data_IF_712284020675
#
_entry.id   IF_712284020675
#
_cell.length_a   1.000
_cell.length_b   1.000
_cell.length_c   1.000
_cell.angle_alpha   90.00
_cell.angle_beta   90.00
_cell.angle_gamma   90.00
#
_symmetry.space_group_name_H-M   'P 1'
#
loop_
_entity.id
_entity.type
_entity.pdbx_description
1 polymer ?
#
# COMPACT_ATOMS: atom_id res chain seq x y z
N UNK A 1 -35.49 -24.20 34.94
CA UNK A 1 -35.34 -24.47 33.13
C UNK A 1 -34.29 -23.20 32.68
N UNK A 2 -33.60 -23.62 31.48
CA UNK A 2 -32.31 -23.03 31.32
C UNK A 2 -33.12 -22.22 30.70
N UNK A 3 -32.84 -21.15 30.08
CA UNK A 3 -33.08 -20.41 28.83
C UNK A 3 -31.53 -20.62 28.05
N UNK A 4 -31.33 -21.61 27.52
CA UNK A 4 -30.92 -21.63 26.26
C UNK A 4 -30.70 -20.67 25.23
N UNK A 5 -29.92 -19.82 25.42
CA UNK A 5 -29.52 -18.54 24.11
C UNK A 5 -28.95 -19.65 22.93
N UNK A 6 -29.91 -19.09 21.64
CA UNK A 6 -29.45 -20.19 20.44
C UNK A 6 -28.93 -19.00 19.84
N UNK A 7 -28.53 -20.35 19.14
CA UNK A 7 -26.87 -19.75 18.17
C UNK A 7 -26.96 -18.68 17.37
N UNK A 8 -28.19 -18.13 16.79
CA UNK A 8 -28.76 -16.65 16.01
C UNK A 8 -27.99 -15.51 16.92
N UNK A 9 -29.49 -15.50 18.17
CA UNK A 9 -28.32 -14.58 18.79
C UNK A 9 -27.65 -13.99 19.26
N UNK A 10 -26.80 -15.34 19.57
CA UNK A 10 -25.45 -15.30 19.93
C UNK A 10 -24.66 -14.38 18.93
N UNK A 11 -25.24 -14.46 18.07
CA UNK A 11 -24.16 -14.08 16.49
C UNK A 11 -24.83 -12.89 16.12
N UNK A 12 -26.25 -12.52 16.28
CA UNK A 12 -26.68 -10.88 16.34
C UNK A 12 -26.02 -10.02 17.46
N UNK A 13 -25.76 -10.53 18.46
CA UNK A 13 -24.94 -9.68 19.38
C UNK A 13 -23.30 -9.66 19.67
N UNK A 14 -23.12 -10.83 18.46
CA UNK A 14 -21.57 -10.90 18.42
C UNK A 14 -21.34 -9.76 17.21
N UNK A 15 -21.77 -9.20 16.30
CA UNK A 15 -21.45 -8.73 15.49
C UNK A 15 -21.86 -7.23 15.32
N UNK A 16 -20.95 -6.13 14.60
CA UNK A 16 -21.00 -5.15 14.82
C UNK A 16 -22.47 -4.22 13.67
N UNK A 17 -23.38 -3.26 13.94
CA UNK A 17 -24.35 -3.04 13.08
C UNK A 17 -23.89 -1.95 11.58
N UNK A 18 -23.21 -1.29 11.76
CA UNK A 18 -22.93 -0.44 10.61
C UNK A 18 -21.36 -0.72 9.86
N UNK A 19 -21.13 0.10 8.69
CA UNK A 19 -20.18 -0.18 7.89
C UNK A 19 -18.94 0.02 7.92
N UNK A 20 -17.75 -0.56 8.03
CA UNK A 20 -16.52 -0.33 8.38
C UNK A 20 -16.08 1.15 8.11
N UNK A 21 -15.38 1.60 9.29
CA UNK A 21 -14.79 3.29 8.98
C UNK A 21 -13.26 2.97 9.22
N UNK A 22 -12.71 4.00 8.36
CA UNK A 22 -11.23 4.21 8.77
C UNK A 22 -11.59 5.25 9.79
N UNK A 23 -10.95 5.20 10.98
CA UNK A 23 -11.25 6.17 11.70
C UNK A 23 -9.74 6.84 12.21
N UNK A 24 -8.74 6.58 11.53
CA UNK A 24 -7.54 7.55 11.51
C UNK A 24 -6.17 6.55 10.74
N UNK A 25 -5.59 7.73 10.14
CA UNK A 25 -4.65 7.16 9.19
C UNK A 25 -3.67 8.35 9.74
N UNK A 26 -1.86 7.01 9.80
CA UNK A 26 -0.39 7.47 10.13
C UNK A 26 0.28 7.02 9.10
N UNK A 27 1.29 7.88 8.77
CA UNK A 27 2.24 7.07 7.83
C UNK A 27 3.99 7.75 8.14
N UNK A 28 4.51 7.00 7.54
CA UNK A 28 5.92 7.30 7.71
C UNK A 28 7.00 6.56 7.31
N UNK A 29 8.34 7.09 6.80
CA UNK A 29 9.35 7.14 6.11
C UNK A 29 10.81 6.76 6.57
N UNK A 30 11.36 5.95 6.34
CA UNK A 30 12.44 6.48 6.21
C UNK A 30 13.34 7.58 6.19
N UNK A 31 14.32 8.37 7.29
CA UNK A 31 14.99 9.75 7.11
C UNK A 31 15.34 9.56 5.67
N UNK A 32 16.41 8.90 5.69
CA UNK A 32 16.96 8.92 4.06
C UNK A 32 16.26 9.03 3.06
N UNK A 33 16.49 9.87 2.24
CA UNK A 33 16.12 10.01 0.79
C UNK A 33 16.86 10.28 -0.33
N UNK A 34 16.72 10.26 -1.65
CA UNK A 34 17.50 10.27 -2.41
C UNK A 34 16.39 11.23 -3.24
N UNK A 35 16.78 11.83 -4.08
CA UNK A 35 16.44 12.78 -5.15
C UNK A 35 16.23 11.86 -6.59
N UNK A 36 15.35 12.19 -7.26
CA UNK A 36 15.23 11.05 -8.40
C UNK A 36 16.30 11.17 -9.44
N UNK A 37 16.34 12.92 -9.52
CA UNK A 37 16.99 13.09 -10.69
C UNK A 37 18.60 13.06 -10.77
N UNK A 38 18.88 12.87 -9.54
CA UNK A 38 20.79 12.49 -8.99
C UNK A 38 20.37 11.29 -8.82
N UNK A 39 19.14 9.85 -8.50
CA UNK A 39 19.49 8.84 -8.58
C UNK A 39 20.30 8.09 -10.13
N UNK A 40 20.25 8.29 -10.98
CA UNK A 40 21.07 7.38 -12.15
C UNK A 40 22.49 7.62 -11.84
N UNK A 41 23.22 8.51 -11.73
CA UNK A 41 24.58 8.95 -11.20
C UNK A 41 24.35 8.32 -9.65
N UNK A 42 23.92 8.30 -8.48
CA UNK A 42 24.15 8.11 -7.12
C UNK A 42 24.18 5.98 -7.73
N UNK A 43 23.48 5.61 -8.29
CA UNK A 43 22.88 4.30 -8.33
C UNK A 43 24.12 3.40 -9.19
N UNK A 44 24.50 4.24 -10.00
CA UNK A 44 25.51 3.22 -11.26
C UNK A 44 26.95 3.62 -10.37
N UNK A 45 27.21 4.36 -9.27
CA UNK A 45 28.57 4.75 -8.41
C UNK A 45 28.11 3.99 -7.67
N UNK A 46 27.47 3.55 -6.17
CA UNK A 46 27.07 2.55 -5.60
C UNK A 46 27.30 1.28 -5.84
N UNK A 47 26.79 0.98 -7.09
CA UNK A 47 26.57 -0.22 -7.92
C UNK A 47 28.21 -0.46 -8.41
N UNK A 48 28.91 0.32 -8.52
CA UNK A 48 30.46 0.02 -9.33
C UNK A 48 30.33 0.24 -10.44
N UNK A 49 28.73 0.35 -10.93
CA UNK A 49 28.67 0.18 -12.24
C UNK A 49 29.15 1.60 -13.60
N UNK A 50 29.48 2.41 -13.46
CA UNK A 50 29.85 3.77 -14.33
C UNK A 50 30.51 3.33 -15.44
N UNK A 51 30.96 2.15 -15.68
CA UNK A 51 31.50 1.89 -16.96
C UNK A 51 30.41 1.25 -17.99
N UNK A 52 29.22 0.95 -17.67
CA UNK A 52 27.93 0.71 -18.25
C UNK A 52 27.28 2.39 -18.89
N UNK A 53 28.06 2.76 -19.21
CA UNK A 53 27.59 3.86 -20.31
C UNK A 53 26.23 3.84 -20.74
N UNK A 54 25.69 3.40 -21.45
CA UNK A 54 24.80 2.88 -21.98
C UNK A 54 23.73 2.63 -21.47
N UNK A 55 23.81 1.93 -20.71
CA UNK A 55 22.88 1.43 -19.60
C UNK A 55 22.13 2.44 -18.26
N UNK A 56 23.22 3.02 -18.19
CA UNK A 56 23.07 4.15 -17.01
C UNK A 56 22.10 5.27 -18.14
N UNK A 57 22.55 6.05 -19.25
CA UNK A 57 21.72 6.26 -20.02
C UNK A 57 19.73 6.51 -20.23
N UNK A 58 19.63 4.89 -20.67
CA UNK A 58 18.76 4.33 -20.55
C UNK A 58 17.88 4.12 -19.01
N UNK A 59 18.77 4.40 -18.20
CA UNK A 59 18.15 3.90 -16.58
C UNK A 59 18.16 5.99 -16.37
N UNK A 60 18.69 6.38 -16.58
CA UNK A 60 18.07 8.30 -17.10
C UNK A 60 17.19 8.16 -17.16
N UNK A 61 16.45 8.25 -18.40
CA UNK A 61 15.37 7.88 -19.06
C UNK A 61 13.93 7.52 -18.39
N UNK A 62 14.57 6.08 -17.72
CA UNK A 62 13.19 5.36 -16.87
C UNK A 62 13.13 6.40 -15.83
N UNK A 63 14.45 6.94 -14.74
CA UNK A 63 13.92 8.06 -13.70
C UNK A 63 13.37 9.28 -14.56
N UNK A 64 13.56 9.95 -15.08
CA UNK A 64 12.97 10.94 -15.88
C UNK A 64 11.59 11.07 -16.32
N UNK A 65 11.25 9.80 -16.67
CA UNK A 65 9.80 9.73 -17.05
C UNK A 65 8.91 8.89 -16.06
N UNK A 66 9.85 8.66 -14.62
CA UNK A 66 8.76 8.33 -13.68
C UNK A 66 7.96 8.75 -13.52
N UNK A 67 7.82 10.21 -13.27
CA UNK A 67 7.24 11.02 -12.25
C UNK A 67 7.56 11.23 -10.86
N UNK A 68 8.38 10.52 -10.63
CA UNK A 68 9.12 10.58 -9.42
C UNK A 68 9.74 11.64 -8.34
N UNK A 69 9.93 12.41 -8.35
CA UNK A 69 10.76 13.60 -7.30
C UNK A 69 11.43 12.99 -6.53
N UNK A 70 11.00 11.97 -5.50
CA UNK A 70 11.83 11.89 -4.10
C UNK A 70 11.49 10.20 -4.08
N UNK A 71 12.36 9.57 -3.55
CA UNK A 71 12.04 8.52 -2.88
C UNK A 71 12.82 8.04 -1.39
N UNK A 72 12.35 7.83 -0.38
CA UNK A 72 12.76 7.53 1.03
C UNK A 72 13.36 5.86 1.08
N UNK A 73 14.28 5.31 1.36
CA UNK A 73 15.37 4.49 1.40
C UNK A 73 15.83 4.28 3.04
N UNK A 74 15.57 3.68 3.70
CA UNK A 74 16.31 3.12 4.46
C UNK A 74 17.83 2.78 3.98
N UNK A 75 18.45 1.74 3.17
CA UNK A 75 19.52 1.85 2.23
C UNK A 75 20.11 2.79 2.49
N UNK A 76 21.30 3.41 3.31
CA UNK A 76 22.42 4.18 2.51
C UNK A 76 23.30 4.29 1.84
N UNK A 77 24.00 5.21 1.46
CA UNK A 77 25.15 4.63 0.52
C UNK A 77 26.36 3.99 1.77
N UNK A 78 26.43 4.74 2.98
CA UNK A 78 27.35 4.37 3.83
C UNK A 78 27.03 2.51 4.14
N UNK A 79 25.83 1.83 4.41
CA UNK A 79 26.03 0.90 4.58
C UNK A 79 25.95 -0.16 3.51
N UNK A 80 25.65 0.85 1.90
CA UNK A 80 25.86 -0.35 0.73
C UNK A 80 27.80 -0.25 0.66
N UNK A 81 28.35 0.74 1.00
CA UNK A 81 29.91 0.16 0.66
C UNK A 81 30.17 -0.71 1.39
N UNK A 82 29.40 -1.05 2.58
CA UNK A 82 30.00 -2.34 3.46
C UNK A 82 29.21 -3.62 3.35
N UNK A 83 27.99 -3.50 2.45
CA UNK A 83 27.65 -4.83 1.57
C UNK A 83 27.86 -4.86 0.53
N UNK A 84 28.85 -4.83 -0.18
CA UNK A 84 28.94 -4.57 -1.75
C UNK A 84 28.43 -6.23 -2.41
N UNK A 85 27.88 -7.24 -1.64
CA UNK A 85 26.99 -8.17 -2.37
C UNK A 85 25.35 -7.56 -2.53
N UNK A 86 25.22 -6.99 -1.45
CA UNK A 86 23.79 -6.42 -2.01
C UNK A 86 23.47 -5.18 -3.39
N UNK A 87 25.29 -4.41 -3.52
CA UNK A 87 24.94 -3.83 -4.59
C UNK A 87 25.55 -5.10 -5.82
N UNK A 88 25.82 -6.25 -5.69
CA UNK A 88 26.18 -6.75 -6.70
C UNK A 88 24.79 -6.98 -7.82
N UNK A 89 25.00 -7.11 -9.14
CA UNK A 89 23.49 -7.78 -9.41
C UNK A 89 22.87 -9.35 -8.98
N UNK A 90 23.71 -10.14 -8.58
CA UNK A 90 23.08 -11.82 -8.42
C UNK A 90 23.65 -12.43 -7.30
N UNK A 91 24.54 -11.99 -6.21
CA UNK A 91 25.67 -12.10 -5.61
C UNK A 91 24.66 -12.48 -4.07
N UNK A 92 24.68 -13.87 -3.93
CA UNK A 92 24.09 -14.03 -2.54
C UNK A 92 23.67 -13.06 -1.39
N UNK A 93 22.62 -12.70 -1.23
CA UNK A 93 22.82 -11.41 0.00
C UNK A 93 21.62 -11.73 0.45
N UNK A 94 20.71 -12.79 0.64
CA UNK A 94 19.38 -12.81 1.29
C UNK A 94 19.45 -13.06 2.76
N UNK A 95 20.14 -13.60 3.55
CA UNK A 95 20.46 -13.36 4.79
C UNK A 95 20.96 -11.88 5.32
N UNK A 96 21.55 -11.26 4.70
CA UNK A 96 22.00 -9.60 5.22
C UNK A 96 20.70 -8.81 5.16
N UNK A 97 19.72 -8.86 3.99
CA UNK A 97 18.63 -8.73 3.54
C UNK A 97 17.47 -8.93 4.41
N UNK A 98 17.49 -9.99 5.07
CA UNK A 98 16.44 -10.56 5.92
C UNK A 98 16.75 -9.88 7.17
N UNK A 99 18.21 -9.32 7.21
CA UNK A 99 18.52 -9.56 9.16
C UNK A 99 18.01 -7.29 8.72
N UNK A 100 18.51 -7.15 7.73
CA UNK A 100 17.96 -5.52 7.72
C UNK A 100 16.48 -5.85 8.14
N UNK A 101 15.41 -6.33 7.38
CA UNK A 101 13.94 -6.02 7.05
C UNK A 101 13.06 -6.93 7.84
N UNK A 102 13.51 -7.55 9.01
CA UNK A 102 12.85 -8.53 9.89
C UNK A 102 12.74 -7.25 11.35
N UNK A 103 13.99 -6.29 11.28
CA UNK A 103 13.94 -5.37 11.86
C UNK A 103 13.48 -4.17 11.94
N UNK A 104 13.47 -3.67 10.78
CA UNK A 104 13.34 -2.07 10.18
C UNK A 104 11.57 -2.12 10.04
N UNK A 105 11.32 -3.28 9.12
CA UNK A 105 9.38 -3.41 8.96
C UNK A 105 8.53 -3.08 10.03
N UNK A 106 8.90 -4.02 10.90
CA UNK A 106 8.22 -3.58 12.07
C UNK A 106 7.95 -2.40 12.97
N UNK A 107 9.70 -1.75 12.97
CA UNK A 107 10.06 -0.41 13.56
C UNK A 107 9.21 0.87 12.59
N UNK A 108 9.08 0.74 11.49
CA UNK A 108 8.85 1.85 10.44
C UNK A 108 7.27 1.44 10.39
N UNK A 109 6.65 0.53 10.93
CA UNK A 109 5.70 0.24 11.05
C UNK A 109 4.84 0.64 11.96
N UNK A 110 5.62 0.26 13.21
CA UNK A 110 5.27 1.25 14.68
C UNK A 110 5.04 2.89 14.64
N UNK A 111 6.21 3.23 14.06
CA UNK A 111 6.28 4.79 13.66
C UNK A 111 4.96 5.31 12.61
N UNK A 112 4.18 4.59 11.45
CA UNK A 112 3.24 4.57 11.37
C UNK A 112 2.18 4.36 12.13
N UNK A 113 1.48 3.32 13.14
CA UNK A 113 1.28 3.17 13.75
C UNK A 113 0.94 4.10 14.94
N UNK A 114 1.96 4.58 15.82
CA UNK A 114 1.44 5.56 16.60
C UNK A 114 1.07 6.66 16.03
N UNK A 115 1.58 7.31 14.90
CA UNK A 115 0.53 8.52 14.20
C UNK A 115 -0.90 8.23 14.60
N UNK A 116 -1.15 7.06 14.01
CA UNK A 116 -2.97 6.84 13.47
C UNK A 116 -3.46 6.43 15.47
N UNK A 117 -2.89 5.74 15.75
CA UNK A 117 -3.35 5.70 17.09
C UNK A 117 -3.32 7.22 18.18
N UNK A 118 -2.24 8.04 17.98
CA UNK A 118 -2.69 9.26 18.63
C UNK A 118 -3.64 10.29 17.48
N UNK A 119 -3.86 10.09 16.26
CA UNK A 119 -4.73 10.01 15.85
C UNK A 119 -6.57 10.31 16.42
N UNK A 120 -6.33 8.59 16.88
CA UNK A 120 -7.48 7.99 16.97
C UNK A 120 -8.01 8.06 18.28
N UNK A 121 -7.19 8.60 19.08
CA UNK A 121 -7.25 9.36 20.08
C UNK A 121 -7.60 8.17 21.21
N UNK A 122 -7.98 6.98 21.45
CA UNK A 122 -8.19 6.10 22.42
C UNK A 122 -7.08 5.34 22.93
N UNK A 123 -6.92 4.45 23.80
CA UNK A 123 -6.54 3.73 24.30
C UNK A 123 -5.82 2.65 23.77
N UNK A 124 -4.58 2.13 23.61
CA UNK A 124 -4.22 1.23 22.49
C UNK A 124 -4.86 -0.54 22.93
N UNK A 125 -4.80 -0.04 24.04
CA UNK A 125 -5.65 -1.49 24.76
C UNK A 125 -7.36 -1.61 24.03
N UNK A 126 -7.95 -0.76 23.60
CA UNK A 126 -9.23 -0.88 22.53
C UNK A 126 -8.78 -1.55 21.52
N UNK A 127 -7.25 -1.65 20.47
CA UNK A 127 -7.21 -2.65 19.50
C UNK A 127 -7.87 -4.10 19.87
N UNK A 128 -8.30 -4.72 18.98
CA UNK A 128 -8.57 -5.77 19.15
C UNK A 128 -8.17 -7.17 18.16
N UNK A 129 -8.43 -6.49 17.18
CA UNK A 129 -7.24 -6.74 15.83
C UNK A 129 -5.94 -6.36 15.27
N UNK A 130 -4.89 -6.74 14.84
CA UNK A 130 -3.99 -6.57 14.16
C UNK A 130 -4.48 -7.29 12.43
N UNK A 131 -3.81 -6.01 11.50
CA UNK A 131 -3.49 -7.08 9.80
C UNK A 131 -2.23 -6.13 9.55
N UNK A 132 -0.79 -6.85 9.57
CA UNK A 132 -0.20 -6.48 9.09
C UNK A 132 0.27 -7.04 7.65
N UNK A 133 0.68 -6.23 6.52
CA UNK A 133 1.28 -6.57 5.43
C UNK A 133 2.60 -6.30 4.93
N UNK A 134 3.29 -7.24 4.66
CA UNK A 134 4.38 -6.19 3.87
C UNK A 134 4.87 -7.31 3.27
N UNK A 135 6.01 -6.79 1.74
CA UNK A 135 6.63 -7.90 0.60
C UNK A 135 8.07 -7.58 0.96
N UNK A 136 8.21 -7.47 2.41
CA UNK A 136 9.38 -7.15 2.71
C UNK A 136 10.19 -8.09 3.54
N UNK A 137 10.89 -9.16 3.30
CA UNK A 137 10.98 -10.61 3.94
C UNK A 137 9.91 -11.17 4.69
N UNK A 138 10.35 -12.20 5.47
CA UNK A 138 9.37 -12.86 6.39
C UNK A 138 10.01 -13.59 7.43
N UNK A 139 9.83 -13.82 8.68
CA UNK A 139 9.83 -14.16 9.95
C UNK A 139 9.04 -15.13 10.75
N UNK A 140 9.24 -15.70 11.83
CA UNK A 140 8.63 -16.61 12.38
C UNK A 140 9.02 -16.34 14.07
N UNK A 141 8.64 -15.86 14.96
CA UNK A 141 7.49 -14.89 14.62
C UNK A 141 7.19 -13.67 14.07
N UNK A 142 6.14 -13.73 13.44
CA UNK A 142 6.43 -12.54 11.87
C UNK A 142 5.81 -10.99 12.34
N UNK A 143 5.94 -10.29 11.55
CA UNK A 143 6.52 -8.59 12.02
C UNK A 143 4.98 -8.13 12.41
N UNK A 144 4.05 -8.69 12.11
CA UNK A 144 3.00 -8.49 13.50
C UNK A 144 2.74 -8.72 14.38
N UNK A 145 3.66 -9.93 15.43
CA UNK A 145 3.76 -10.21 16.27
C UNK A 145 4.89 -8.78 17.17
N UNK A 146 6.23 -8.81 16.09
CA UNK A 146 7.00 -7.40 16.31
C UNK A 146 6.04 -6.57 16.82
N UNK A 147 5.70 -5.77 16.26
CA UNK A 147 4.25 -4.93 16.04
C UNK A 147 3.83 -4.71 17.14
N UNK A 148 3.19 -5.93 17.79
CA UNK A 148 2.07 -6.15 18.80
C UNK A 148 3.24 -5.83 19.95
N UNK A 149 4.25 -6.25 19.98
CA UNK A 149 5.07 -6.33 21.27
C UNK A 149 5.69 -4.60 21.14
N UNK A 150 6.17 -4.49 20.07
CA UNK A 150 6.55 -3.16 20.25
C UNK A 150 5.63 -2.01 20.35
N UNK A 151 4.28 -1.91 20.29
CA UNK A 151 3.34 -0.92 20.85
C UNK A 151 2.55 -1.03 22.02
N UNK A 152 3.30 -2.70 22.51
CA UNK A 152 2.36 -3.00 23.81
C UNK A 152 1.07 -3.42 24.42
N UNK A 153 1.22 -3.96 22.83
CA UNK A 153 -1.14 -3.89 22.57
C UNK A 153 -1.49 -5.44 23.72
N UNK A 154 -2.81 -5.57 23.69
CA UNK A 154 -3.33 -6.92 24.52
C UNK A 154 -2.15 -8.10 23.65
N UNK A 155 -1.68 -8.88 24.92
CA UNK A 155 -1.48 -10.52 23.87
C UNK A 155 -2.63 -10.99 23.68
N UNK A 156 -3.72 -11.14 23.96
CA UNK A 156 -4.97 -11.77 22.66
C UNK A 156 -5.41 -10.56 21.86
N UNK A 157 -4.95 -9.81 21.15
CA UNK A 157 -5.24 -8.93 20.22
C UNK A 157 -5.26 -10.00 18.77
N UNK A 158 -6.20 -10.20 17.93
CA UNK A 158 -6.06 -11.17 17.35
C UNK A 158 -5.30 -11.59 15.56
N UNK A 159 -4.01 -11.52 15.11
CA UNK A 159 -3.35 -10.98 14.39
C UNK A 159 -3.09 -11.91 12.69
N UNK A 160 -3.41 -11.08 12.12
CA UNK A 160 -3.20 -11.39 11.01
C UNK A 160 -2.01 -10.75 9.81
N UNK A 161 -1.60 -12.00 9.79
CA UNK A 161 0.36 -11.52 9.14
C UNK A 161 0.09 -11.59 7.26
N UNK A 162 0.57 -10.81 6.59
CA UNK A 162 0.48 -10.82 5.21
C UNK A 162 1.68 -10.74 4.31
N UNK A 163 2.12 -11.73 4.21
CA UNK A 163 3.68 -11.90 3.53
C UNK A 163 3.43 -11.99 2.53
N UNK A 164 4.02 -11.47 1.48
CA UNK A 164 4.80 -11.82 0.07
C UNK A 164 3.30 -11.52 -0.66
N UNK A 165 2.52 -10.67 -0.83
CA UNK A 165 1.60 -10.53 -1.74
C UNK A 165 1.66 -9.48 -2.67
N UNK A 166 2.67 -8.52 -2.84
CA UNK A 166 2.57 -7.22 -3.26
C UNK A 166 1.95 -5.83 -4.05
N UNK A 167 1.55 -5.62 -4.51
CA UNK A 167 1.79 -4.18 -5.05
C UNK A 167 0.09 -3.54 -4.22
N UNK A 168 -0.31 -4.76 -4.91
CA UNK A 168 -2.34 -4.85 -4.81
C UNK A 168 -3.04 -4.78 -3.30
N UNK A 169 -1.86 -5.30 -2.17
CA UNK A 169 -2.17 -5.36 -1.12
C UNK A 169 -2.76 -4.54 0.05
N UNK A 170 -2.41 -3.44 -0.88
CA UNK A 170 -3.12 -1.82 0.29
C UNK A 170 -5.03 -2.55 -0.01
N UNK A 171 -5.22 -2.56 -1.11
CA UNK A 171 -6.53 -2.62 -1.30
C UNK A 171 -6.89 -4.32 -0.51
N UNK A 172 -6.31 -5.53 -0.48
CA UNK A 172 -6.62 -6.45 0.44
C UNK A 172 -6.61 -6.59 1.74
N UNK A 173 -5.52 -5.60 2.51
CA UNK A 173 -5.93 -5.58 3.89
C UNK A 173 -7.16 -4.63 4.25
N UNK A 174 -7.67 -3.72 3.62
CA UNK A 174 -8.62 -2.65 3.56
C UNK A 174 -10.13 -3.75 3.56
N UNK A 175 -10.29 -4.85 2.78
CA UNK A 175 -10.77 -5.81 2.60
C UNK A 175 -11.15 -6.97 3.85
N UNK A 176 -9.77 -7.07 4.19
CA UNK A 176 -9.73 -7.27 5.60
C UNK A 176 -9.69 -6.98 6.60
N UNK A 177 -10.01 -5.68 6.55
CA UNK A 177 -10.29 -5.03 7.89
C UNK A 177 -11.66 -5.34 7.62
N UNK A 178 -12.12 -4.66 7.23
CA UNK A 178 -13.92 -4.52 6.64
C UNK A 178 -14.46 -5.68 7.08
N UNK A 179 -14.27 -6.82 7.07
CA UNK A 179 -14.92 -8.14 7.46
C UNK A 179 -14.62 -8.30 9.07
N UNK A 180 -12.82 -7.98 9.08
CA UNK A 180 -13.12 -7.97 10.82
C UNK A 180 -14.22 -7.12 11.48
N UNK A 181 -14.70 -5.75 11.00
CA UNK A 181 -14.32 -4.44 11.95
C UNK A 181 -16.26 -5.28 12.34
N UNK A 182 -16.98 -5.31 10.80
CA UNK A 182 -18.24 -5.33 10.52
C UNK A 182 -18.46 -6.73 11.26
N UNK A 183 -18.04 -7.69 11.34
CA UNK A 183 -18.40 -9.17 11.76
C UNK A 183 -18.36 -9.48 13.57
N UNK A 184 -17.44 -8.11 13.82
CA UNK A 184 -17.44 -8.07 15.61
C UNK A 184 -17.14 -7.10 16.18
N UNK A 185 -18.76 -7.00 17.08
CA UNK A 185 -18.85 -5.48 17.49
C UNK A 185 -17.98 -5.01 18.34
N UNK A 186 -17.88 -3.76 18.17
CA UNK A 186 -16.90 -2.70 19.29
C UNK A 186 -15.14 -2.84 18.69
N UNK A 187 -15.05 -3.85 17.29
CA UNK A 187 -13.69 -4.37 16.93
C UNK A 187 -12.94 -2.90 16.34
N UNK A 188 -11.77 -2.99 16.79
CA UNK A 188 -10.86 -2.22 16.52
C UNK A 188 -9.61 -2.21 15.84
N UNK A 189 -9.56 -2.28 14.39
CA UNK A 189 -8.52 -3.53 13.44
C UNK A 189 -7.18 -2.12 13.57
N UNK A 190 -5.96 -2.53 13.81
CA UNK A 190 -5.06 -1.59 13.26
C UNK A 190 -4.23 -2.36 12.00
N UNK A 191 -4.51 -1.77 10.73
CA UNK A 191 -4.07 -1.87 9.86
C UNK A 191 -2.44 -0.96 9.91
N UNK A 192 -1.87 -2.61 9.45
CA UNK A 192 -0.14 -1.90 8.75
C UNK A 192 0.08 -2.47 7.51
N UNK A 193 0.29 -1.50 6.34
CA UNK A 193 1.15 -1.88 5.50
C UNK A 193 2.79 -1.07 5.57
N UNK A 194 3.48 -2.31 5.72
CA UNK A 194 5.03 -1.27 5.68
C UNK A 194 6.05 -2.42 4.67
N UNK A 195 6.81 -1.56 3.98
CA UNK A 195 7.83 -1.50 2.86
C UNK A 195 9.12 -0.80 3.09
N UNK A 196 10.11 -1.88 2.33
CA UNK A 196 11.44 -1.31 2.56
C UNK A 196 12.22 -2.42 1.32
N UNK A 197 12.74 -1.57 0.58
CA UNK A 197 13.50 -1.94 -0.32
C UNK A 197 15.05 -2.53 -0.36
N UNK A 198 15.21 -2.92 0.66
CA UNK A 198 16.33 -3.47 1.25
C UNK A 198 16.61 -4.75 0.44
N UNK A 199 15.03 -5.93 0.07
CA UNK A 199 15.11 -7.15 -0.23
C UNK A 199 14.85 -7.08 -1.30
N UNK A 200 14.96 -5.51 -2.46
CA UNK A 200 14.65 -5.55 -3.64
C UNK A 200 15.92 -4.82 -4.35
N UNK A 201 16.41 -3.93 -3.92
CA UNK A 201 17.78 -2.99 -4.38
C UNK A 201 19.14 -4.24 -4.65
N UNK A 202 19.53 -3.91 -5.74
CA UNK A 202 20.60 -4.86 -6.68
C UNK A 202 21.20 -3.95 -7.97
N UNK A 203 22.79 -4.50 -8.08
CA UNK A 203 23.03 -3.88 -9.15
C UNK A 203 22.45 -4.11 -10.75
N UNK A 204 22.61 -2.96 -11.70
CA UNK A 204 21.78 -2.99 -13.03
C UNK A 204 22.38 -4.18 -13.94
N UNK A 205 21.67 -4.39 -14.67
CA UNK A 205 22.10 -5.98 -15.78
C UNK A 205 21.63 -5.15 -17.10
N UNK A 206 22.09 -5.64 -17.92
CA UNK A 206 21.86 -5.08 -19.47
C UNK A 206 20.87 -5.78 -20.09
N UNK A 207 20.74 -7.52 -19.97
CA UNK A 207 19.39 -8.23 -19.91
C UNK A 207 18.41 -7.97 -19.20
N UNK A 208 18.48 -7.38 -18.00
CA UNK A 208 16.83 -7.55 -17.33
C UNK A 208 16.96 -5.93 -17.19
N UNK A 209 15.83 -4.95 -18.24
CA UNK A 209 15.45 -3.90 -17.71
C UNK A 209 14.29 -4.17 -17.25
N UNK A 210 13.14 -5.16 -17.07
CA UNK A 210 12.21 -4.85 -16.16
C UNK A 210 12.73 -4.68 -14.60
N UNK A 211 13.80 -5.55 -13.92
CA UNK A 211 14.78 -5.54 -12.65
C UNK A 211 15.23 -3.73 -12.84
N UNK A 212 15.42 -3.20 -13.71
CA UNK A 212 15.93 -2.12 -13.52
C UNK A 212 14.55 -0.86 -13.67
N UNK A 213 13.28 -0.82 -13.99
CA UNK A 213 12.21 -0.11 -13.48
C UNK A 213 11.92 -0.16 -12.23
N UNK A 214 12.37 -1.91 -12.19
CA UNK A 214 11.80 -1.70 -10.17
C UNK A 214 12.40 -0.84 -9.46
N UNK A 215 14.08 -0.89 -9.48
CA UNK A 215 15.36 0.48 -9.01
C UNK A 215 14.80 1.24 -9.52
N UNK A 216 14.17 1.73 -10.41
CA UNK A 216 13.83 3.43 -10.22
C UNK A 216 12.37 3.63 -9.91
N UNK A 217 11.32 2.61 -9.57
CA UNK A 217 10.13 3.00 -8.96
C UNK A 217 10.08 2.64 -7.10
N UNK A 218 10.56 1.31 -6.99
CA UNK A 218 10.49 1.37 -5.95
C UNK A 218 10.99 2.23 -4.90
N UNK A 219 10.34 2.21 -3.57
CA UNK A 219 10.73 3.00 -2.28
C UNK A 219 10.01 2.78 -0.69
N UNK A 220 10.43 3.25 0.15
CA UNK A 220 10.43 2.60 1.63
C UNK A 220 9.02 3.56 2.23
N UNK A 221 8.39 3.00 2.65
CA UNK A 221 7.19 3.35 3.46
C UNK A 221 6.39 2.32 4.50
N UNK A 222 6.02 3.57 5.33
CA UNK A 222 4.65 2.56 6.14
C UNK A 222 3.30 3.39 6.57
N UNK A 223 2.11 2.71 6.27
CA UNK A 223 1.36 3.74 6.66
C UNK A 223 0.33 2.57 7.30
N UNK A 224 -0.40 2.99 8.61
CA UNK A 224 -1.58 2.52 9.71
C UNK A 224 -2.59 3.15 9.52
N UNK A 225 -3.53 2.04 9.62
CA UNK A 225 -5.13 2.77 10.04
C UNK A 225 -5.85 2.38 11.44
N UNK A 226 -6.71 2.67 11.57
CA UNK A 226 -7.42 2.26 12.60
C UNK A 226 -9.10 2.18 11.61
N UNK A 227 -9.25 0.97 12.06
CA UNK A 227 -10.86 0.31 11.54
C UNK A 227 -11.77 0.17 12.50
N UNK A 228 -12.94 0.48 12.27
CA UNK A 228 -13.77 -0.03 13.09
C UNK A 228 -14.97 0.52 12.55
N UNK A 229 -16.24 -0.34 12.74
CA UNK A 229 -17.96 -0.16 12.87
C UNK A 229 -18.57 0.44 13.53
N UNK A 230 -19.32 1.51 13.94
CA UNK A 230 -19.88 1.61 14.73
C UNK A 230 -19.38 2.97 15.57
N UNK A 231 -18.51 4.03 14.81
CA UNK A 231 -18.03 4.67 15.84
C UNK A 231 -18.34 5.44 16.88
N UNK A 232 -18.06 5.28 17.76
CA UNK A 232 -18.58 6.31 18.89
C UNK A 232 -17.59 7.38 19.36
N UNK A 233 -19.53 8.71 18.83
CA UNK A 233 -19.01 10.02 19.24
C UNK A 233 -18.65 10.54 20.22
N UNK A 234 -19.50 9.66 20.98
CA UNK A 234 -19.20 10.34 22.65
C UNK A 234 -17.91 10.36 23.22
N UNK A 235 -16.76 9.64 22.44
CA UNK A 235 -15.41 9.44 22.64
C UNK A 235 -14.52 9.99 21.84
N UNK A 236 -15.19 10.93 20.59
CA UNK A 236 -14.65 11.50 19.42
C UNK A 236 -14.23 10.86 18.95
N UNK A 237 -14.76 9.58 18.28
CA UNK A 237 -14.66 8.65 16.90
C UNK A 237 -15.18 9.38 15.97
N UNK A 238 -14.38 10.12 15.13
CA UNK A 238 -15.25 10.57 13.54
C UNK A 238 -14.61 9.68 12.19
N UNK A 239 -15.36 9.19 11.54
CA UNK A 239 -14.89 8.36 10.22
C UNK A 239 -14.32 9.16 9.22
N UNK A 240 -13.16 8.76 8.59
CA UNK A 240 -12.81 9.76 7.34
C UNK A 240 -13.56 9.22 6.21
N UNK A 241 -13.65 8.08 6.24
CA UNK A 241 -14.35 6.86 5.18
C UNK A 241 -14.76 5.72 5.13
N UNK A 242 -15.80 5.54 4.64
CA UNK A 242 -16.73 3.97 4.92
C UNK A 242 -16.29 3.20 3.77
N UNK A 243 -16.07 1.69 3.67
CA UNK A 243 -16.07 0.74 3.27
C UNK A 243 -17.95 0.22 2.96
N UNK A 244 -17.79 0.16 2.02
CA UNK A 244 -18.96 -0.61 1.28
C UNK A 244 -18.84 -1.73 0.71
N UNK A 245 -17.72 -1.85 -0.53
CA UNK A 245 -17.84 -3.11 -0.86
C UNK A 245 -16.24 -3.42 -1.33
N UNK A 246 -15.85 -4.80 -1.54
CA UNK A 246 -14.52 -5.00 -1.41
C UNK A 246 -14.45 -6.19 -2.30
N UNK A 247 -13.84 -6.03 -3.50
CA UNK A 247 -13.82 -7.21 -4.38
C UNK A 247 -12.40 -7.70 -5.07
N UNK A 248 -12.14 -8.52 -5.54
CA UNK A 248 -10.85 -8.53 -5.83
C UNK A 248 -11.06 -9.31 -7.60
N UNK A 249 -9.93 -9.49 -8.06
CA UNK A 249 -10.11 -10.53 -9.34
C UNK A 249 -8.91 -10.54 -10.31
N UNK A 250 -8.71 -11.22 -10.85
CA UNK A 250 -7.62 -12.08 -12.20
C UNK A 250 -8.07 -11.30 -13.48
N UNK A 251 -7.03 -10.45 -13.56
CA UNK A 251 -7.23 -10.20 -15.16
C UNK A 251 -7.01 -11.53 -15.85
N UNK A 252 -7.60 -11.46 -17.08
CA UNK A 252 -7.86 -12.55 -17.97
C UNK A 252 -6.59 -12.09 -19.20
N UNK A 253 -5.85 -12.79 -19.56
CA UNK A 253 -4.61 -12.99 -20.54
C UNK A 253 -3.11 -12.58 -19.92
N UNK A 254 -3.76 -12.65 -18.62
CA UNK A 254 -2.28 -11.91 -18.00
C UNK A 254 -1.24 -13.28 -16.72
N UNK A 255 -1.32 -13.94 -16.93
CA UNK A 255 -0.32 -15.01 -16.92
C UNK A 255 0.98 -14.54 -16.94
N UNK A 256 1.86 -14.54 -15.88
CA UNK A 256 3.45 -14.21 -15.87
C UNK A 256 3.74 -12.52 -15.66
N UNK A 257 2.76 -11.74 -15.96
CA UNK A 257 2.54 -10.62 -16.47
C UNK A 257 3.27 -9.90 -14.95
N UNK A 258 3.37 -10.34 -13.94
CA UNK A 258 4.11 -9.60 -12.61
C UNK A 258 4.17 -10.53 -11.79
N UNK A 259 5.42 -10.89 -11.71
CA UNK A 259 6.22 -11.97 -11.58
C UNK A 259 7.35 -11.58 -10.13
N UNK A 260 7.47 -12.19 -9.10
CA UNK A 260 8.36 -11.84 -7.66
C UNK A 260 8.79 -13.23 -7.38
N UNK A 261 10.52 -13.66 -6.88
CA UNK A 261 10.31 -14.61 -6.51
C UNK A 261 11.64 -14.16 -5.30
N UNK A 262 11.26 -14.94 -4.29
CA UNK A 262 12.30 -14.50 -2.89
C UNK A 262 13.49 -15.77 -2.96
N UNK A 263 14.33 -15.59 -3.75
CA UNK A 263 15.54 -16.70 -3.67
C UNK A 263 17.40 -16.49 -2.91
N UNK A 264 18.06 -16.70 -2.91
CA UNK A 264 19.37 -16.87 -2.61
C UNK A 264 19.85 -15.29 -1.93
N UNK A 265 19.73 -14.38 -3.85
CA UNK A 265 19.53 -13.09 -4.02
C UNK A 265 18.99 -11.91 -3.84
N UNK A 266 18.27 -12.28 -2.62
CA UNK A 266 16.69 -11.47 -2.56
C UNK A 266 16.14 -11.77 -3.46
N UNK A 267 14.97 -11.03 -2.90
CA UNK A 267 13.33 -10.61 -3.77
C UNK A 267 14.14 -10.32 -5.30
N UNK A 268 13.83 -11.19 -6.66
CA UNK A 268 14.19 -10.64 -7.65
C UNK A 268 12.21 -10.03 -8.35
N UNK A 269 12.34 -9.97 -9.16
CA UNK A 269 10.92 -9.15 -9.67
C UNK A 269 11.19 -9.23 -11.12
N UNK A 270 9.63 -9.41 -11.95
CA UNK A 270 9.62 -9.57 -13.71
C UNK A 270 8.41 -8.76 -14.17
N UNK A 271 8.80 -8.31 -14.83
CA UNK A 271 7.97 -7.72 -16.02
C UNK A 271 7.80 -8.02 -17.18
N UNK A 272 6.75 -8.99 -17.33
CA UNK A 272 6.93 -9.67 -18.61
C UNK A 272 5.85 -9.37 -19.98
N UNK A 273 4.68 -8.76 -19.29
CA UNK A 273 3.64 -8.64 -20.44
C UNK A 273 3.25 -6.85 -19.93
N UNK A 274 2.67 -6.09 -21.13
CA UNK A 274 2.01 -4.82 -20.99
C UNK A 274 1.15 -4.42 -20.15
N UNK A 275 1.21 -4.77 -18.65
CA UNK A 275 1.09 -4.27 -17.27
C UNK A 275 0.07 -2.96 -17.22
N UNK A 276 0.81 -1.92 -17.71
CA UNK A 276 -0.87 -0.54 -18.07
C UNK A 276 -1.67 -1.06 -19.39
N UNK A 277 -1.70 -1.61 -20.37
CA UNK A 277 -2.50 -2.24 -21.21
C UNK A 277 -3.19 -2.98 -20.77
N UNK A 278 -2.84 -4.49 -19.81
CA UNK A 278 -3.92 -5.08 -19.47
C UNK A 278 -5.00 -4.64 -18.40
N UNK A 279 -4.55 -3.33 -17.66
CA UNK A 279 -5.10 -2.73 -16.72
C UNK A 279 -6.22 -2.14 -17.23
N UNK A 280 -5.57 -1.29 -18.20
CA UNK A 280 -6.74 -0.26 -18.47
C UNK A 280 -7.83 -0.91 -19.54
N UNK A 281 -6.95 -2.06 -20.16
CA UNK A 281 -8.48 -2.69 -20.89
C UNK A 281 -9.26 -3.28 -19.78
N UNK A 282 -9.19 -3.84 -18.70
CA UNK A 282 -10.16 -4.55 -18.28
C UNK A 282 -10.81 -3.62 -16.61
N UNK A 283 -10.10 -2.76 -16.66
CA UNK A 283 -10.55 -1.65 -14.93
C UNK A 283 -12.14 -1.24 -15.39
N UNK A 284 -12.63 -1.37 -16.55
CA UNK A 284 -13.99 -0.89 -16.87
C UNK A 284 -15.14 -1.72 -16.17
N UNK A 285 -14.86 -2.98 -16.48
CA UNK A 285 -15.43 -4.01 -15.84
C UNK A 285 -15.59 -4.31 -14.30
N UNK A 286 -14.33 -3.95 -13.85
CA UNK A 286 -14.39 -3.66 -12.22
C UNK A 286 -15.06 -2.76 -11.74
N UNK A 287 -14.95 -1.60 -12.39
CA UNK A 287 -15.84 -0.14 -11.89
C UNK A 287 -17.57 -0.61 -11.99
N UNK A 288 -18.02 -1.70 -13.20
CA UNK A 288 -18.94 -1.20 -13.45
C UNK A 288 -19.96 -2.53 -12.33
N UNK A 289 -19.18 -3.48 -12.04
CA UNK A 289 -19.54 -5.03 -11.17
C UNK A 289 -19.36 -4.07 -9.77
N UNK A 290 -18.73 -2.85 -9.56
CA UNK A 290 -18.93 -2.32 -8.16
C UNK A 290 -19.59 -1.77 -8.02
N UNK A 291 -20.21 -0.58 -9.20
CA UNK A 291 -20.96 0.37 -9.19
C UNK A 291 -22.28 0.44 -9.43
N UNK A 292 -22.54 -1.01 -10.54
CA UNK A 292 -24.12 -0.99 -11.11
C UNK A 292 -24.50 -1.43 -10.01
N UNK A 293 -24.68 -2.17 -8.98
CA UNK A 293 -25.77 -1.89 -7.89
C UNK A 293 -26.03 -0.80 -7.07
N UNK A 294 -25.03 0.46 -7.69
CA UNK A 294 -25.14 1.71 -6.78
C UNK A 294 -25.82 2.81 -7.46
N UNK A 295 -26.28 2.05 -9.08
CA UNK A 295 -26.47 3.22 -9.82
C UNK A 295 -25.83 4.03 -10.93
N UNK A 296 -24.34 4.00 -10.05
CA UNK A 296 -23.10 4.61 -10.78
C UNK A 296 -22.58 4.10 -11.36
N UNK A 297 -23.07 5.15 -12.84
CA UNK A 297 -22.08 5.03 -14.16
C UNK A 297 -20.99 6.38 -14.81
N UNK A 298 -20.94 7.01 -13.97
CA UNK A 298 -20.09 8.34 -14.20
C UNK A 298 -18.88 8.35 -13.03
N UNK A 299 -17.79 7.71 -14.03
CA UNK A 299 -16.78 7.41 -13.08
C UNK A 299 -16.00 8.77 -12.99
N UNK A 300 -15.90 10.30 -13.16
CA UNK A 300 -15.69 11.73 -13.07
C UNK A 300 -16.76 12.16 -11.89
N UNK A 301 -17.58 11.12 -11.62
CA UNK A 301 -18.16 11.51 -10.24
C UNK A 301 -17.51 10.67 -9.07
N UNK A 302 -17.03 10.15 -8.75
CA UNK A 302 -16.73 9.77 -8.15
C UNK A 302 -15.14 9.96 -7.63
N UNK A 303 -14.27 10.28 -6.35
CA UNK A 303 -13.13 10.31 -6.16
C UNK A 303 -12.10 8.43 -6.29
N UNK A 304 -10.83 9.27 -6.61
CA UNK A 304 -10.04 8.34 -7.15
C UNK A 304 -8.82 7.91 -6.11
N UNK A 305 -8.62 6.99 -5.37
CA UNK A 305 -7.09 6.17 -5.27
C UNK A 305 -6.76 5.26 -5.97
N UNK A 306 -5.57 5.01 -7.14
CA UNK A 306 -5.41 3.70 -7.64
C UNK A 306 -3.44 3.64 -7.10
N UNK A 307 -3.53 2.87 -7.25
CA UNK A 307 -1.84 2.15 -6.75
C UNK A 307 -0.60 2.74 -7.68
N UNK A 308 0.20 3.53 -7.29
CA UNK A 308 0.79 4.00 -8.45
C UNK A 308 2.16 3.44 -9.13
N UNK A 309 1.40 2.42 -9.18
CA UNK A 309 2.69 1.17 -9.99
C UNK A 309 3.85 2.04 -11.05
N UNK A 310 3.36 2.31 -11.79
CA UNK A 310 4.25 3.62 -12.31
C UNK A 310 3.16 4.80 -13.21
N UNK A 311 3.40 5.25 -13.67
CA UNK A 311 3.21 6.76 -14.53
C UNK A 311 1.89 6.25 -15.67
N UNK A 312 2.94 5.17 -16.44
CA UNK A 312 1.77 4.66 -17.48
C UNK A 312 0.44 3.85 -17.06
N UNK A 313 0.55 3.19 -15.91
CA UNK A 313 -0.44 2.92 -15.39
C UNK A 313 -1.58 3.77 -15.22
N UNK A 314 -1.90 4.94 -14.92
CA UNK A 314 -1.96 5.90 -14.39
C UNK A 314 -2.55 6.84 -15.86
N UNK A 315 -2.17 7.03 -16.46
CA UNK A 315 -2.21 7.64 -17.63
C UNK A 315 -2.97 6.76 -18.93
N UNK A 316 -2.39 5.93 -18.78
CA UNK A 316 -3.67 4.71 -19.84
C UNK A 316 -4.99 4.87 -18.59
N UNK A 317 -5.27 4.42 -17.67
CA UNK A 317 -6.43 4.33 -17.15
C UNK A 317 -7.15 5.80 -17.08
N UNK A 318 -6.88 6.76 -16.79
CA UNK A 318 -7.09 8.13 -17.32
C UNK A 318 -7.51 8.31 -18.84
N UNK A 319 -7.14 8.03 -19.59
CA UNK A 319 -7.31 7.91 -20.91
C UNK A 319 -8.32 7.01 -21.19
N UNK A 320 -8.73 6.04 -20.64
CA UNK A 320 -9.12 4.72 -21.11
C UNK A 320 -10.78 5.06 -20.84
N UNK A 321 -10.75 5.64 -19.70
CA UNK A 321 -11.78 5.93 -18.72
C UNK A 321 -12.44 7.38 -19.08
N UNK A 322 -11.72 8.34 -20.03
CA UNK A 322 -11.91 10.01 -19.86
C UNK A 322 -12.24 10.42 -18.56
N UNK A 323 -10.92 10.31 -17.62
CA UNK A 323 -11.35 10.89 -16.49
C UNK A 323 -10.93 12.67 -16.69
N UNK A 324 -10.69 12.95 -15.95
CA UNK A 324 -10.68 14.27 -15.90
C UNK A 324 -9.08 14.61 -14.97
N UNK A 325 -8.63 15.54 -15.53
CA UNK A 325 -6.62 15.32 -15.11
C UNK A 325 -6.94 15.71 -13.45
N UNK A 326 -7.39 16.25 -12.44
CA UNK A 326 -7.83 16.55 -11.50
C UNK A 326 -7.84 14.58 -10.45
N UNK A 327 -8.78 14.04 -11.08
CA UNK A 327 -9.07 12.61 -10.77
C UNK A 327 -7.77 12.04 -9.97
N UNK A 328 -6.82 11.88 -11.00
CA UNK A 328 -5.51 11.14 -10.65
C UNK A 328 -4.67 12.65 -9.87
N UNK A 329 -4.85 13.62 -9.02
CA UNK A 329 -3.86 14.52 -8.48
C UNK A 329 -3.14 14.04 -6.96
N UNK A 330 -3.92 13.83 -6.10
CA UNK A 330 -3.44 12.39 -4.70
C UNK A 330 -2.84 11.83 -5.31
N UNK A 331 -2.80 10.44 -6.08
CA UNK A 331 -2.29 9.32 -6.39
C UNK A 331 -1.13 9.84 -7.51
N UNK A 332 -0.92 10.92 -8.08
CA UNK A 332 0.41 11.47 -9.15
C UNK A 332 1.29 12.29 -7.61
N UNK A 333 0.25 12.84 -6.89
CA UNK A 333 1.17 13.42 -5.64
C UNK A 333 1.56 12.26 -4.57
N UNK A 334 1.34 11.33 -4.05
CA UNK A 334 2.18 10.33 -3.86
C UNK A 334 3.46 9.91 -4.46
N UNK A 335 2.83 9.32 -5.50
CA UNK A 335 3.94 8.86 -6.81
C UNK A 335 5.25 9.56 -6.75
N UNK A 336 4.95 11.24 -6.84
CA UNK A 336 6.40 12.13 -6.79
C UNK A 336 6.76 12.07 -5.91
N UNK A 337 6.04 12.18 -4.42
CA UNK A 337 6.88 12.68 -3.23
C UNK A 337 7.64 11.56 -2.80
N UNK A 338 7.03 10.22 -2.98
CA UNK A 338 7.55 9.12 -1.86
C UNK A 338 8.21 7.69 -2.95
N UNK A 339 7.31 7.97 -4.13
CA UNK A 339 7.63 6.44 -5.49
C UNK A 339 6.50 5.28 -5.06
N UNK A 340 6.81 4.24 -5.80
CA UNK A 340 6.20 3.35 -5.22
C UNK A 340 6.25 2.68 -3.88
N UNK A 341 5.77 3.04 -3.03
CA UNK A 341 5.60 1.90 -1.46
C UNK A 341 5.24 0.63 -1.81
N UNK A 342 4.65 0.15 -2.55
CA UNK A 342 4.33 -1.16 -2.79
C UNK A 342 2.61 -0.91 -2.25
N UNK A 343 2.24 -1.84 -1.00
CA UNK A 343 1.23 -2.39 -0.56
C UNK A 343 0.79 -0.83 0.06
N UNK A 344 1.68 -0.11 0.76
CA UNK A 344 1.31 1.25 1.40
C UNK A 344 0.88 2.68 1.01
N UNK A 345 1.31 2.18 -0.82
CA UNK A 345 0.76 3.61 -1.28
C UNK A 345 -0.33 3.82 -1.10
N UNK A 346 -1.64 3.24 -1.58
CA UNK A 346 -3.02 3.61 -1.46
C UNK A 346 -3.43 4.35 -0.22
N UNK A 347 -2.44 3.65 0.66
CA UNK A 347 -3.10 4.40 2.43
C UNK A 347 -2.46 6.05 2.42
N UNK A 348 -1.57 5.78 2.26
CA UNK A 348 -1.02 7.06 1.65
C UNK A 348 -1.81 8.20 1.10
N UNK A 349 -2.07 7.92 -0.17
CA UNK A 349 -3.09 8.48 -0.64
C UNK A 349 -4.26 8.98 -0.73
N UNK A 350 -5.09 7.87 0.61
CA UNK A 350 -6.31 8.37 1.46
C UNK A 350 -5.67 9.34 2.26
N UNK A 351 -5.26 9.41 2.72
CA UNK A 351 -4.18 10.59 3.68
C UNK A 351 -4.54 11.58 3.01
N UNK A 352 -2.96 11.99 1.93
CA UNK A 352 -3.16 13.08 1.14
C UNK A 352 -4.45 13.60 0.59
N UNK A 353 -5.30 13.00 -0.01
CA UNK A 353 -6.75 13.36 -0.34
C UNK A 353 -7.78 13.75 0.82
N UNK A 354 -7.77 13.09 2.05
CA UNK A 354 -8.75 13.70 3.25
C UNK A 354 -7.88 14.95 3.79
N UNK A 355 -6.33 14.83 3.82
CA UNK A 355 -6.10 16.10 4.16
C UNK A 355 -6.24 17.62 2.80
N UNK A 356 -6.01 17.33 1.79
CA UNK A 356 -6.34 18.41 1.15
C UNK A 356 -7.29 18.44 0.76
N UNK A 357 -8.45 18.10 1.36
CA UNK A 357 -9.73 18.19 1.15
C UNK A 357 -10.14 19.26 2.17
N UNK A 358 -9.63 18.95 3.13
CA UNK A 358 -10.15 19.69 4.41
C UNK A 358 -8.94 20.70 4.49
N UNK A 359 -7.45 21.01 3.70
CA UNK A 359 -7.23 22.15 3.46
C UNK A 359 -7.64 23.09 2.70
N UNK A 360 -8.38 22.44 1.83
CA UNK A 360 -8.86 23.76 0.44
C UNK A 360 -10.54 23.59 1.01
N UNK A 361 -10.98 23.26 1.94
CA UNK A 361 -12.23 24.21 2.29
C UNK A 361 -13.70 23.44 1.84
N UNK A 362 -13.44 21.77 1.07
CA UNK A 362 -14.40 21.36 0.51
C UNK A 362 -15.30 20.48 1.42
N UNK A 363 -16.32 20.39 0.91
CA UNK A 363 -17.53 20.06 1.46
C UNK A 363 -17.52 18.00 2.16
N UNK A 364 -16.32 17.01 1.34
CA UNK A 364 -16.36 16.27 2.02
C UNK A 364 -14.83 15.74 2.01
N UNK A 365 -14.50 14.92 2.90
CA UNK A 365 -12.66 13.84 2.75
C UNK A 365 -12.48 13.73 1.28
N UNK A 366 -13.89 13.06 0.59
CA UNK A 366 -13.51 12.90 -0.86
C UNK A 366 -13.55 13.73 -1.82
N UNK A 367 -12.78 14.75 -1.95
CA UNK A 367 -12.60 16.33 -2.47
C UNK A 367 -13.97 16.46 -2.63
N UNK A 368 -14.96 16.88 -2.05
CA UNK A 368 -16.10 17.29 -1.88
C UNK A 368 -17.09 16.24 -2.72
N UNK A 369 -16.72 15.11 -2.62
CA UNK A 369 -17.69 13.94 -3.80
C UNK A 369 -18.20 12.89 -2.66
N UNK A 370 -19.37 12.16 -3.04
CA UNK A 370 -19.93 11.48 -2.16
C UNK A 370 -19.21 10.04 -2.48
N UNK A 371 -18.80 9.38 -3.02
CA UNK A 371 -18.64 8.07 -3.86
C UNK A 371 -17.14 8.06 -4.29
N UNK A 372 -16.53 7.26 -4.36
CA UNK A 372 -14.88 6.67 -4.52
C UNK A 372 -14.70 5.40 -4.96
N UNK A 373 -13.45 5.18 -4.91
CA UNK A 373 -13.42 3.54 -5.78
C UNK A 373 -11.61 4.33 -5.28
N UNK A 374 -11.18 3.22 -4.59
CA UNK A 374 -9.61 2.47 -3.95
C UNK A 374 -8.98 1.59 -5.14
N UNK A 375 -8.26 1.70 -5.71
CA UNK A 375 -7.13 0.14 -6.73
C UNK A 375 -6.16 -0.02 -5.69
N UNK A 376 -6.15 -1.49 -6.03
CA UNK A 376 -4.78 -1.68 -5.91
C UNK A 376 -4.32 -2.75 -7.01
N UNK A 377 -3.24 -3.01 -6.99
CA UNK A 377 -2.80 -3.71 -8.90
C UNK A 377 -1.16 -4.44 -8.59
N UNK A 378 -1.50 -5.31 -9.07
CA UNK A 378 -0.13 -6.47 -8.50
C UNK A 378 -0.23 -7.88 -9.31
N UNK A 379 1.13 -8.62 -8.64
CA UNK A 379 1.30 -9.96 -9.22
C UNK A 379 -0.25 -10.91 -9.27
N UNK A 380 -0.35 -11.54 -10.72
CA UNK A 380 -1.67 -12.50 -10.96
C UNK A 380 -1.71 -12.27 -12.68
N UNK A 381 -2.05 -11.40 -13.25
CA UNK A 381 -1.98 -9.69 -12.50
C UNK A 381 -3.37 -9.44 -11.84
N UNK A 382 -3.60 -9.23 -10.49
CA UNK A 382 -4.51 -9.25 -9.49
C UNK A 382 -4.99 -7.28 -9.28
N UNK A 383 -5.85 -7.87 -9.43
CA UNK A 383 -6.97 -6.20 -9.07
C UNK A 383 -7.79 -6.19 -7.52
N UNK A 384 -7.30 -5.50 -7.01
CA UNK A 384 -8.35 -5.21 -5.61
C UNK A 384 -9.27 -3.66 -5.63
N UNK A 385 -10.59 -3.81 -6.05
CA UNK A 385 -11.58 -2.78 -6.11
C UNK A 385 -12.04 -2.66 -4.37
N UNK A 386 -11.97 -1.37 -3.76
CA UNK A 386 -12.90 -0.91 -3.02
C UNK A 386 -13.74 0.12 -2.84
N UNK A 387 -14.78 0.16 -2.95
CA UNK A 387 -15.90 1.27 -2.89
C UNK A 387 -16.19 2.01 -2.01
N UNK A 388 -15.73 3.00 -1.62
CA UNK A 388 -15.51 4.33 -0.60
C UNK A 388 -16.45 5.03 -0.63
N UNK A 389 -17.08 5.30 0.73
CA UNK A 389 -17.86 6.52 0.93
C UNK A 389 -17.28 7.45 1.44
N UNK A 390 -17.69 9.09 1.18
CA UNK A 390 -16.79 10.05 1.62
C UNK A 390 -17.25 10.43 3.37
N UNK A 391 -16.87 11.32 3.93
CA UNK A 391 -17.66 11.52 5.32
C UNK A 391 -17.66 13.28 4.80
N UNK A 392 -18.48 14.09 5.59
CA UNK A 392 -18.65 15.56 5.58
C UNK A 392 -17.48 16.13 6.67
N UNK A 393 -16.64 17.28 5.70
CA UNK A 393 -15.73 17.64 6.82
C UNK A 393 -15.98 18.63 8.10
#
# INVERSE_FOLDING_TARGET
>A
MGTHTSLDEIRKAQRADGPAGILSIGTANPENHVLQAEYPDYYFRITNSEHMADLKEKFKRMCDKSMIRKRHMHLTEEFLKDNPDMCAYMAPSLDARQDIVVVEVPKLGKEAAVKAIKEWGQPKSKITHVVFCTTSGVDMPGADYQLTKLLGLRPSVKRLMMYQQGCFAGGTVLRLAKDLAENNRGARVLVVCSEITAVTFRGPSDTHLDSLVGQALFSDGAAALIVGSDPDTSVGEKPIFEMVSAAQTILPDSDGAIDGHLREVGLTFHLLKDVPGLISKNIEKSLEEAFKPLGISDWNSLFWIAHPGGPAILDQVEIKLGLKAEKMRATRHVLSEFGNMSSACVLFILDEMRRKSKEDGVATTGEGLEWGVLFGFGPGLTVETVVLHSVPL
#
